data_IF_988039377003
#
_entry.id   IF_988039377003
#
_cell.length_a   1.000
_cell.length_b   1.000
_cell.length_c   1.000
_cell.angle_alpha   90.00
_cell.angle_beta   90.00
_cell.angle_gamma   90.00
#
_symmetry.space_group_name_H-M   'P 1'
#
loop_
_entity.id
_entity.type
_entity.pdbx_description
1 polymer ?
#
# COMPACT_ATOMS: atom_id res chain seq x y z
N UNK A 1 23.56 -16.29 -15.16
CA UNK A 1 22.31 -17.75 -15.15
C UNK A 1 21.29 -17.83 -16.13
N UNK A 2 21.33 -16.82 -17.42
CA UNK A 2 20.56 -16.77 -18.24
C UNK A 2 19.00 -16.60 -17.61
N UNK A 3 18.39 -15.94 -16.96
CA UNK A 3 17.01 -15.70 -15.97
C UNK A 3 17.39 -14.03 -16.32
N UNK A 4 15.86 -13.44 -16.65
CA UNK A 4 15.73 -12.11 -16.96
C UNK A 4 14.82 -11.91 -15.69
N UNK A 5 15.23 -11.05 -14.51
CA UNK A 5 14.12 -10.53 -13.54
C UNK A 5 13.46 -9.35 -14.19
N UNK A 6 11.73 -9.67 -14.66
CA UNK A 6 11.22 -8.00 -15.37
C UNK A 6 10.52 -7.49 -13.76
N UNK A 7 10.70 -6.69 -13.64
CA UNK A 7 10.27 -5.71 -12.26
C UNK A 7 9.34 -4.58 -12.85
N UNK A 8 8.05 -4.71 -12.06
CA UNK A 8 6.86 -3.74 -12.46
C UNK A 8 7.10 -2.76 -11.03
N UNK A 9 6.97 -1.35 -11.01
CA UNK A 9 7.03 -0.55 -9.66
C UNK A 9 5.73 -0.71 -9.27
N UNK A 10 5.02 -0.39 -7.98
CA UNK A 10 4.16 -0.07 -7.52
C UNK A 10 3.40 1.11 -8.14
N UNK A 11 2.09 1.62 -7.28
CA UNK A 11 1.80 2.82 -8.08
C UNK A 11 1.89 3.90 -7.63
N UNK A 12 2.22 4.81 -8.74
CA UNK A 12 2.93 5.97 -8.72
C UNK A 12 1.76 7.43 -8.79
N UNK A 13 2.54 8.77 -8.34
CA UNK A 13 1.39 9.73 -8.56
C UNK A 13 1.45 10.53 -10.29
N UNK A 14 0.11 10.19 -10.44
CA UNK A 14 -0.37 10.74 -11.85
C UNK A 14 -0.50 12.59 -11.88
N UNK A 15 -0.17 13.12 -10.86
CA UNK A 15 0.27 14.46 -10.63
C UNK A 15 0.86 15.10 -10.01
N UNK A 16 1.98 16.01 -9.80
CA UNK A 16 2.59 16.73 -9.14
C UNK A 16 1.83 17.29 -8.03
N UNK A 17 2.72 16.31 -6.85
CA UNK A 17 1.97 17.22 -5.44
C UNK A 17 2.75 18.50 -4.79
N UNK A 18 1.98 19.13 -4.12
CA UNK A 18 2.99 20.25 -3.22
C UNK A 18 3.28 19.32 -2.05
N UNK A 19 3.95 20.13 -0.82
CA UNK A 19 4.36 19.52 -0.13
C UNK A 19 3.31 19.55 1.13
N UNK A 20 2.71 18.07 1.25
CA UNK A 20 2.17 18.17 2.33
C UNK A 20 2.49 17.42 3.17
N UNK A 21 2.11 18.04 4.76
CA UNK A 21 2.70 17.73 5.98
C UNK A 21 2.65 15.69 6.50
N UNK A 22 3.41 15.29 6.82
CA UNK A 22 3.15 13.97 7.33
C UNK A 22 3.73 12.93 5.80
N UNK A 23 2.59 13.23 4.91
CA UNK A 23 2.95 12.13 3.97
C UNK A 23 3.73 12.36 3.02
N UNK A 24 3.79 13.11 2.27
CA UNK A 24 5.10 13.93 1.50
C UNK A 24 4.94 15.92 1.53
N UNK A 25 6.60 15.26 2.90
CA UNK A 25 6.69 17.04 3.43
C UNK A 25 8.00 17.80 2.53
N UNK A 26 7.91 16.90 1.18
CA UNK A 26 9.06 17.52 0.21
C UNK A 26 7.64 17.78 -1.17
N UNK A 27 6.75 17.16 -0.92
CA UNK A 27 6.34 16.84 -2.50
C UNK A 27 6.62 16.12 -3.07
N UNK A 28 5.91 15.79 -4.26
CA UNK A 28 6.42 14.33 -5.35
C UNK A 28 6.10 14.72 -6.65
N UNK A 29 7.07 14.70 -7.40
CA UNK A 29 7.05 15.01 -9.03
C UNK A 29 6.59 13.48 -9.64
N UNK A 30 5.95 13.58 -10.70
CA UNK A 30 5.67 12.89 -11.35
C UNK A 30 6.89 12.35 -11.80
N UNK A 31 7.06 10.53 -11.57
CA UNK A 31 8.36 9.58 -12.06
C UNK A 31 7.59 8.71 -12.96
N UNK A 32 8.07 9.01 -14.46
CA UNK A 32 7.87 7.74 -15.75
C UNK A 32 9.33 7.21 -15.33
N UNK A 33 10.51 7.07 -14.81
CA UNK A 33 11.44 6.49 -14.52
C UNK A 33 11.41 5.09 -14.71
N UNK A 34 11.94 3.69 -15.64
CA UNK A 34 11.88 2.79 -15.65
C UNK A 34 12.37 2.14 -14.05
N UNK A 35 12.30 1.60 -12.89
CA UNK A 35 12.64 0.55 -12.16
C UNK A 35 12.99 -0.81 -12.40
N UNK A 36 14.28 -1.19 -11.69
CA UNK A 36 14.32 -2.44 -12.12
C UNK A 36 14.53 -3.75 -10.72
N UNK A 37 14.21 -2.86 -9.81
CA UNK A 37 13.59 -3.45 -8.43
C UNK A 37 13.51 -2.40 -7.72
N UNK A 38 12.98 -2.65 -6.19
CA UNK A 38 12.20 -1.31 -5.42
C UNK A 38 13.47 -0.39 -4.63
N UNK A 39 14.77 -1.16 -4.65
CA UNK A 39 16.14 -0.42 -4.19
C UNK A 39 17.24 -0.91 -4.95
N UNK A 40 18.26 0.14 -4.43
CA UNK A 40 19.56 -0.15 -5.10
C UNK A 40 20.21 -1.18 -4.33
N UNK A 41 19.85 -1.51 -3.11
CA UNK A 41 20.54 -2.83 -2.42
C UNK A 41 20.20 -4.18 -3.14
N UNK A 42 18.48 -4.08 -3.46
CA UNK A 42 17.99 -5.04 -4.08
C UNK A 42 18.46 -5.52 -5.79
N UNK A 43 18.70 -4.61 -6.44
CA UNK A 43 19.79 -4.39 -7.89
C UNK A 43 20.62 -4.58 -7.31
N UNK A 44 21.93 -4.71 -6.38
CA UNK A 44 23.18 -5.15 -6.18
C UNK A 44 23.24 -6.70 -5.82
N UNK A 45 22.11 -7.31 -4.82
CA UNK A 45 21.98 -8.48 -4.35
C UNK A 45 21.41 -9.23 -5.27
N UNK A 46 20.79 -9.21 -6.26
CA UNK A 46 19.67 -10.24 -7.32
C UNK A 46 21.21 -9.91 -8.49
N UNK A 47 21.94 -8.79 -9.04
CA UNK A 47 22.67 -9.03 -9.95
C UNK A 47 24.09 -9.81 -9.15
N UNK A 48 24.40 -9.70 -7.89
CA UNK A 48 25.26 -10.84 -7.34
C UNK A 48 24.95 -11.77 -7.69
N UNK A 49 24.07 -12.47 -7.68
CA UNK A 49 22.92 -13.79 -7.30
C UNK A 49 23.19 -14.35 -9.78
N UNK A 50 23.43 -13.35 -10.22
CA UNK A 50 23.88 -13.30 -11.91
C UNK A 50 22.67 -13.23 -12.56
N UNK A 51 21.25 -13.23 -11.80
CA UNK A 51 20.75 -12.24 -12.29
C UNK A 51 20.43 -11.34 -13.40
N UNK A 52 19.97 -11.56 -14.70
CA UNK A 52 19.69 -10.25 -15.57
C UNK A 52 18.54 -9.42 -14.85
N UNK A 53 18.37 -8.10 -14.78
CA UNK A 53 17.04 -7.00 -14.22
C UNK A 53 16.48 -6.31 -15.01
N UNK A 54 15.19 -6.00 -15.52
CA UNK A 54 14.71 -4.96 -16.28
C UNK A 54 13.19 -4.35 -15.41
N UNK A 55 13.45 -3.53 -16.09
CA UNK A 55 11.73 -2.66 -15.67
C UNK A 55 11.26 -1.69 -16.69
N UNK A 56 9.63 -1.76 -16.99
CA UNK A 56 8.94 -0.99 -18.08
C UNK A 56 9.30 0.19 -17.65
N UNK A 57 9.00 1.17 -18.30
CA UNK A 57 8.65 2.28 -18.48
C UNK A 57 7.04 2.67 -18.85
N UNK A 58 6.26 3.18 -18.26
CA UNK A 58 4.75 3.74 -18.26
C UNK A 58 4.73 4.96 -18.61
N UNK A 59 4.16 4.95 -19.73
CA UNK A 59 3.59 6.59 -19.97
C UNK A 59 2.84 7.66 -18.87
N UNK A 60 1.47 6.40 -18.51
CA UNK A 60 0.75 6.56 -17.89
C UNK A 60 1.21 6.22 -16.38
N UNK A 61 0.92 7.12 -15.22
CA UNK A 61 0.80 7.04 -13.85
C UNK A 61 -0.65 6.86 -13.23
N UNK A 62 -0.35 6.17 -11.82
CA UNK A 62 -2.10 6.06 -11.28
C UNK A 62 -2.11 4.72 -11.68
N UNK A 63 -3.35 3.96 -11.33
CA UNK A 63 -3.89 2.67 -12.18
C UNK A 63 -3.84 2.89 -13.21
N UNK A 64 -2.24 2.04 -14.10
CA UNK A 64 -2.10 1.74 -15.27
C UNK A 64 -2.11 0.46 -15.42
N UNK A 65 -2.64 -0.69 -14.58
CA UNK A 65 -2.62 -2.05 -15.07
C UNK A 65 -2.44 -2.73 -16.57
N UNK A 66 -3.36 -2.06 -17.51
CA UNK A 66 -2.97 -2.44 -18.68
C UNK A 66 -1.79 -2.07 -19.55
N UNK A 67 -1.27 -0.68 -19.46
CA UNK A 67 -0.28 -0.46 -19.87
C UNK A 67 1.06 -0.81 -19.25
N UNK A 68 0.84 -1.29 -17.88
CA UNK A 68 1.74 -2.34 -17.21
C UNK A 68 2.39 -3.10 -17.38
N UNK A 69 1.12 -4.12 -18.00
CA UNK A 69 1.00 -5.74 -18.32
C UNK A 69 1.74 -5.32 -20.01
N UNK A 70 1.55 -5.07 -20.70
CA UNK A 70 1.97 -4.35 -22.36
C UNK A 70 3.45 -4.07 -21.87
N UNK A 71 3.93 -2.82 -21.58
CA UNK A 71 5.21 -2.33 -20.97
C UNK A 71 6.10 -3.73 -20.49
N UNK A 72 5.87 -4.19 -19.43
CA UNK A 72 6.26 -5.47 -19.37
C UNK A 72 6.70 -6.56 -20.63
N UNK A 73 5.69 -6.74 -20.97
CA UNK A 73 5.66 -7.96 -22.35
C UNK A 73 6.75 -7.17 -23.51
N UNK A 74 6.74 -5.95 -23.99
CA UNK A 74 7.85 -5.25 -24.56
C UNK A 74 8.99 -5.08 -23.90
N UNK A 75 9.22 -5.14 -22.71
CA UNK A 75 10.24 -5.41 -22.36
C UNK A 75 11.50 -6.94 -22.37
N UNK A 76 10.30 -7.55 -22.56
CA UNK A 76 10.29 -9.22 -22.25
C UNK A 76 10.80 -9.50 -23.40
N UNK A 77 10.35 -8.90 -24.88
CA UNK A 77 10.58 -8.90 -25.88
C UNK A 77 11.44 -8.84 -26.61
N UNK A 78 12.08 -7.07 -26.60
CA UNK A 78 13.15 -6.70 -26.73
C UNK A 78 14.41 -7.41 -26.05
N UNK A 79 14.34 -8.06 -24.85
CA UNK A 79 15.23 -8.46 -24.00
C UNK A 79 15.51 -10.19 -24.47
N UNK A 80 14.75 -10.61 -25.06
CA UNK A 80 15.20 -11.83 -25.72
C UNK A 80 15.55 -11.85 -27.31
N UNK A 81 15.19 -10.82 -28.06
CA UNK A 81 15.59 -10.35 -29.40
C UNK A 81 17.39 -10.06 -28.78
N UNK A 82 17.59 -9.20 -27.99
CA UNK A 82 18.98 -8.48 -27.45
C UNK A 82 19.79 -9.31 -27.20
N UNK A 83 19.33 -10.55 -26.46
CA UNK A 83 20.47 -11.06 -25.55
C UNK A 83 19.71 -12.45 -25.75
N UNK A 84 20.21 -13.47 -26.50
CA UNK A 84 19.85 -14.53 -26.59
C UNK A 84 20.06 -15.68 -25.36
N UNK A 85 21.02 -15.14 -24.28
CA UNK A 85 21.40 -16.21 -23.13
C UNK A 85 20.25 -16.03 -22.44
N UNK A 86 19.36 -14.87 -22.46
CA UNK A 86 17.51 -15.04 -21.77
C UNK A 86 17.03 -16.25 -22.05
N UNK A 87 17.06 -17.52 -21.41
CA UNK A 87 16.30 -18.47 -21.32
C UNK A 87 15.30 -18.93 -20.33
N UNK A 88 15.01 -18.08 -19.69
CA UNK A 88 14.08 -17.81 -18.25
C UNK A 88 13.38 -16.58 -17.94
N UNK A 89 12.21 -16.50 -17.68
CA UNK A 89 11.98 -14.77 -17.53
C UNK A 89 10.81 -15.29 -15.87
N UNK A 90 11.48 -14.11 -15.26
CA UNK A 90 10.48 -14.12 -13.75
C UNK A 90 9.78 -12.49 -14.13
N UNK A 91 8.53 -12.64 -13.82
CA UNK A 91 7.77 -11.14 -13.68
C UNK A 91 7.89 -11.37 -12.05
N UNK A 92 7.92 -9.58 -11.67
CA UNK A 92 7.52 -9.69 -10.01
C UNK A 92 7.65 -7.91 -10.27
N UNK A 93 6.71 -7.90 -8.68
CA UNK A 93 6.71 -6.18 -8.40
C UNK A 93 5.65 -6.25 -7.03
N UNK A 94 5.69 -5.22 -6.62
CA UNK A 94 5.01 -5.00 -5.46
C UNK A 94 3.75 -4.15 -5.64
N UNK A 95 2.57 -4.04 -4.72
CA UNK A 95 1.08 -3.67 -4.56
C UNK A 95 0.94 -3.29 -6.64
N UNK A 96 0.27 -2.23 -7.25
CA UNK A 96 0.19 -2.49 -8.72
C UNK A 96 0.90 -3.41 -8.89
N UNK A 97 1.98 -3.34 -9.37
CA UNK A 97 3.50 -3.89 -9.95
C UNK A 97 2.87 -5.54 -9.19
N UNK A 98 2.82 -5.77 -8.13
CA UNK A 98 2.49 -7.29 -8.00
C UNK A 98 0.84 -7.98 -8.61
N UNK A 99 0.04 -7.06 -8.57
CA UNK A 99 -0.81 -7.13 -9.95
C UNK A 99 -0.39 -7.08 -11.22
N UNK A 100 0.28 -6.36 -11.54
CA UNK A 100 0.84 -6.30 -12.93
C UNK A 100 1.37 -7.76 -13.41
N UNK A 101 2.10 -8.18 -12.53
CA UNK A 101 3.04 -8.91 -12.50
C UNK A 101 2.14 -10.54 -12.44
N UNK A 102 1.02 -10.58 -11.88
CA UNK A 102 0.45 -11.40 -11.46
C UNK A 102 -0.87 -11.42 -12.86
N UNK A 103 -1.15 -10.81 -13.53
CA UNK A 103 -1.99 -10.23 -14.68
C UNK A 103 -1.37 -10.71 -15.45
N UNK A 104 0.11 -10.21 -15.95
CA UNK A 104 0.89 -10.74 -17.05
C UNK A 104 0.94 -12.33 -17.24
N UNK A 105 1.08 -13.01 -15.96
CA UNK A 105 1.44 -14.72 -15.88
C UNK A 105 0.35 -15.53 -16.77
N UNK A 106 -1.14 -14.29 -15.96
CA UNK A 106 -2.01 -15.03 -16.02
C UNK A 106 -2.89 -15.07 -17.91
N UNK A 107 -2.77 -13.85 -18.58
CA UNK A 107 -2.82 -13.17 -19.48
C UNK A 107 -2.18 -13.96 -20.58
N UNK A 108 -0.87 -13.97 -20.64
CA UNK A 108 0.42 -14.57 -21.40
C UNK A 108 1.29 -15.54 -20.73
N UNK A 109 0.59 -16.69 -20.37
CA UNK A 109 1.28 -17.78 -20.03
C UNK A 109 2.52 -18.25 -20.56
N UNK A 110 2.65 -18.15 -21.79
CA UNK A 110 4.09 -18.36 -22.55
C UNK A 110 4.98 -17.18 -22.87
N UNK A 111 4.80 -16.19 -22.10
CA UNK A 111 5.72 -14.82 -22.03
C UNK A 111 6.65 -15.00 -20.80
N UNK A 112 5.78 -15.62 -19.88
CA UNK A 112 7.05 -15.86 -18.63
C UNK A 112 7.16 -17.08 -18.07
N UNK A 113 8.41 -17.26 -17.42
CA UNK A 113 8.38 -18.77 -16.61
C UNK A 113 8.13 -18.74 -15.06
N UNK A 114 7.97 -18.04 -14.48
CA UNK A 114 7.29 -17.31 -13.10
C UNK A 114 6.82 -16.20 -12.62
N UNK A 115 5.82 -15.98 -11.32
CA UNK A 115 5.85 -14.77 -11.48
C UNK A 115 6.22 -14.40 -9.81
N UNK A 116 6.63 -13.74 -9.42
CA UNK A 116 6.74 -13.43 -7.56
C UNK A 116 5.81 -11.77 -7.22
N UNK A 117 4.25 -12.02 -7.51
CA UNK A 117 3.89 -10.74 -6.84
C UNK A 117 3.99 -10.41 -5.24
N UNK A 118 4.39 -9.49 -5.20
CA UNK A 118 4.28 -9.17 -3.62
C UNK A 118 3.68 -8.46 -3.23
N UNK A 119 2.62 -8.00 -2.04
CA UNK A 119 2.32 -7.41 -1.12
C UNK A 119 0.96 -7.22 -2.31
N UNK A 120 0.32 -7.95 -2.97
CA UNK A 120 -0.68 -7.32 -4.64
C UNK A 120 -1.93 -6.88 -3.76
N UNK A 121 -1.70 -6.33 -4.90
CA UNK A 121 -3.67 -5.44 -4.74
C UNK A 121 -4.11 -6.12 -5.68
N UNK A 122 -4.78 -7.11 -5.38
CA UNK A 122 -5.63 -8.49 -5.98
C UNK A 122 -6.92 -7.44 -6.51
N UNK A 123 -7.59 -6.81 -5.70
CA UNK A 123 -8.71 -6.08 -6.81
C UNK A 123 -8.88 -4.27 -6.05
N UNK A 124 -9.04 -4.03 -7.77
CA UNK A 124 -9.08 -2.39 -7.43
C UNK A 124 -10.28 -1.83 -6.41
N UNK A 125 -11.08 -2.27 -6.90
CA UNK A 125 -12.25 -2.42 -6.56
C UNK A 125 -12.80 -2.76 -4.87
N UNK A 126 -12.35 -4.03 -4.45
CA UNK A 126 -12.43 -4.24 -3.08
C UNK A 126 -11.10 -2.98 -2.70
N UNK A 127 -10.27 -2.68 -2.25
CA UNK A 127 -9.36 -1.81 -2.08
C UNK A 127 -9.87 -0.81 -1.70
N UNK A 128 -10.11 -0.09 -3.17
CA UNK A 128 -11.10 1.50 -2.96
C UNK A 128 -12.37 1.35 -1.83
N UNK A 129 -13.17 0.00 -1.95
CA UNK A 129 -14.28 -0.08 -0.83
C UNK A 129 -13.77 -0.05 0.61
N UNK A 130 -12.80 -1.30 0.57
CA UNK A 130 -12.30 -1.17 1.95
C UNK A 130 -11.36 -0.05 2.65
N UNK A 131 -11.04 1.22 1.79
CA UNK A 131 -10.32 1.99 2.32
C UNK A 131 -11.35 3.48 2.69
N UNK A 132 -12.26 3.15 1.82
CA UNK A 132 -13.57 4.54 1.95
C UNK A 132 -14.30 4.30 2.95
N UNK A 133 -14.14 2.57 3.36
CA UNK A 133 -15.52 2.09 4.35
C UNK A 133 -14.05 2.06 6.14
N UNK A 134 -12.86 2.00 5.62
CA UNK A 134 -12.01 1.98 6.87
C UNK A 134 -12.14 3.91 7.23
N UNK A 135 -12.37 4.69 6.02
CA UNK A 135 -12.58 6.35 6.12
C UNK A 135 -13.08 6.73 6.78
N UNK A 136 -14.67 5.94 6.63
CA UNK A 136 -15.89 6.37 6.69
C UNK A 136 -15.91 5.95 8.63
N UNK A 137 -15.33 4.91 8.70
CA UNK A 137 -15.48 4.39 10.19
C UNK A 137 -14.96 5.46 10.75
N UNK A 138 -13.53 5.72 10.58
CA UNK A 138 -12.36 6.57 11.24
C UNK A 138 -13.35 8.02 11.15
N UNK A 139 -14.06 8.64 10.64
CA UNK A 139 -14.53 9.81 10.24
C UNK A 139 -16.07 10.10 11.92
N UNK A 140 -16.61 8.59 11.59
CA UNK A 140 -17.74 8.79 12.52
C UNK A 140 -16.91 8.27 14.55
N UNK A 141 -15.88 7.41 14.02
CA UNK A 141 -15.54 6.93 15.56
C UNK A 141 -14.95 7.83 16.03
N UNK A 142 -13.68 8.41 15.38
CA UNK A 142 -12.70 8.91 16.24
C UNK A 142 -12.25 10.60 15.52
N UNK A 143 -12.76 10.86 14.42
CA UNK A 143 -12.28 12.44 13.99
C UNK A 143 -13.20 12.68 12.73
N UNK A 144 -14.22 13.81 13.09
CA UNK A 144 -15.03 14.32 11.54
C UNK A 144 -14.26 14.95 10.69
N UNK A 145 -13.18 15.78 11.14
CA UNK A 145 -12.31 16.05 10.17
C UNK A 145 -11.76 15.50 9.29
N UNK A 146 -12.27 14.04 8.64
CA UNK A 146 -12.04 13.49 7.52
C UNK A 146 -12.90 13.82 6.61
N UNK A 147 -12.34 14.18 5.72
CA UNK A 147 -13.17 14.00 4.00
C UNK A 147 -14.07 12.92 3.77
N UNK A 148 -13.02 12.08 3.59
CA UNK A 148 -13.27 10.40 3.44
C UNK A 148 -13.94 10.12 1.95
N UNK A 149 -14.81 10.95 1.38
CA UNK A 149 -15.83 10.95 0.24
C UNK A 149 -15.43 12.00 -0.79
N UNK A 150 -16.07 12.14 -1.72
CA UNK A 150 -16.28 13.29 -3.04
C UNK A 150 -15.19 14.27 -3.23
N UNK A 151 -13.78 13.27 -3.52
CA UNK A 151 -12.18 14.21 -3.62
C UNK A 151 -12.94 14.67 -4.92
N UNK A 152 -11.94 16.14 -5.00
CA UNK A 152 -11.97 16.96 -6.10
C UNK A 152 -11.25 16.06 -7.26
N UNK A 153 -11.50 16.66 -8.64
CA UNK A 153 -10.70 15.77 -9.66
C UNK A 153 -9.25 16.18 -9.45
N UNK A 154 -8.70 15.50 -10.11
CA UNK A 154 -7.13 15.95 -10.78
C UNK A 154 -6.29 16.06 -9.24
N UNK A 155 -5.00 17.06 -9.21
CA UNK A 155 -4.23 17.72 -8.42
C UNK A 155 -5.10 17.77 -6.68
N UNK A 156 -6.01 18.78 -6.57
CA UNK A 156 -6.99 18.74 -5.82
C UNK A 156 -7.62 17.46 -5.07
N UNK A 157 -7.94 16.90 -5.88
CA UNK A 157 -8.13 15.72 -5.07
C UNK A 157 -7.09 14.63 -4.20
N UNK A 158 -6.03 14.41 -5.60
CA UNK A 158 -5.11 14.03 -4.33
C UNK A 158 -4.33 14.55 -3.25
N UNK A 159 -4.78 16.05 -3.24
CA UNK A 159 -3.93 16.83 -2.23
C UNK A 159 -5.10 16.61 -0.76
N UNK A 160 -6.30 16.49 -1.30
CA UNK A 160 -7.61 16.09 -0.45
C UNK A 160 -7.44 14.76 0.41
N UNK A 161 -7.06 13.81 -0.55
CA UNK A 161 -6.75 12.30 0.12
C UNK A 161 -5.64 11.97 0.69
N UNK A 162 -4.62 12.82 0.51
CA UNK A 162 -3.19 12.57 1.19
C UNK A 162 -3.66 13.35 2.68
N UNK A 163 -4.14 14.40 2.96
CA UNK A 163 -4.37 15.19 4.13
C UNK A 163 -5.30 14.33 4.75
N UNK A 164 -5.99 13.61 4.40
CA UNK A 164 -6.69 12.59 5.25
C UNK A 164 -6.05 11.65 5.47
N UNK A 165 -4.97 11.09 5.08
CA UNK A 165 -4.31 10.40 5.03
C UNK A 165 -3.38 10.59 6.26
N UNK A 166 -2.95 12.24 6.27
CA UNK A 166 -1.96 12.45 7.09
C UNK A 166 -2.76 12.70 8.39
N UNK A 167 -4.05 13.00 8.40
CA UNK A 167 -5.42 13.16 9.37
C UNK A 167 -5.31 11.10 10.00
N UNK A 168 -5.48 9.95 8.93
CA UNK A 168 -5.81 8.77 9.58
C UNK A 168 -4.35 8.72 10.18
N UNK A 169 -3.13 8.56 10.05
CA UNK A 169 -2.00 8.16 10.96
C UNK A 169 -1.87 9.19 12.05
N UNK A 170 -2.26 10.26 12.39
CA UNK A 170 -2.34 11.19 13.82
C UNK A 170 -3.18 10.73 14.41
N UNK A 171 -4.22 10.18 14.00
CA UNK A 171 -5.28 9.99 14.70
C UNK A 171 -5.44 8.93 15.49
N UNK A 172 -4.62 7.55 14.35
CA UNK A 172 -3.72 6.47 14.83
C UNK A 172 -2.68 6.49 15.92
N UNK A 173 -1.59 7.38 15.90
CA UNK A 173 -0.78 7.63 16.84
C UNK A 173 -1.28 8.08 18.44
N UNK A 174 -2.34 9.14 18.11
CA UNK A 174 -3.11 9.35 19.09
C UNK A 174 -3.85 7.88 19.90
N UNK A 175 -4.53 7.19 19.13
CA UNK A 175 -4.99 5.94 19.52
C UNK A 175 -3.93 4.76 20.31
N UNK A 176 -2.76 4.92 19.56
CA UNK A 176 -1.95 4.07 20.04
C UNK A 176 -1.29 4.19 21.68
N UNK A 177 -1.16 5.80 21.38
CA UNK A 177 -0.29 6.67 22.53
C UNK A 177 -1.66 6.10 23.72
N UNK A 178 -3.19 6.42 23.62
CA UNK A 178 -3.88 6.37 24.57
C UNK A 178 -3.98 4.58 24.88
N UNK A 179 -3.86 4.13 24.10
CA UNK A 179 -3.57 2.19 24.40
C UNK A 179 -2.52 2.17 25.44
N UNK A 180 -1.60 2.75 25.10
CA UNK A 180 -0.06 2.43 25.80
C UNK A 180 -0.30 3.05 26.93
N UNK A 181 -0.73 4.02 27.27
CA UNK A 181 -1.08 4.71 28.31
C UNK A 181 -2.13 3.88 29.74
N UNK A 182 -2.78 3.39 29.02
CA UNK A 182 -4.16 3.05 29.85
C UNK A 182 -4.88 1.52 28.65
N UNK A 183 -4.22 0.54 28.85
CA UNK A 183 -4.59 -0.74 28.13
C UNK A 183 -5.70 -1.47 28.14
N UNK A 184 -6.33 -1.18 29.64
CA UNK A 184 -7.60 -1.94 30.06
C UNK A 184 -8.72 -0.67 29.52
N UNK A 185 -8.10 0.17 29.67
CA UNK A 185 -9.49 1.53 29.58
C UNK A 185 -8.64 2.39 28.52
N UNK A 186 -8.43 2.53 27.60
CA UNK A 186 -7.63 3.36 26.42
C UNK A 186 -8.42 4.57 26.23
N UNK A 187 -8.44 5.83 26.58
CA UNK A 187 -9.49 6.77 25.72
C UNK A 187 -9.96 7.23 24.85
N UNK A 188 -10.94 7.73 24.48
CA UNK A 188 -11.22 8.03 23.61
C UNK A 188 -10.94 9.41 23.45
N UNK A 189 -10.35 9.68 21.54
CA UNK A 189 -9.94 10.59 21.30
C UNK A 189 -10.30 12.30 21.96
N UNK A 190 -9.58 12.67 21.84
CA UNK A 190 -10.43 14.16 22.00
C UNK A 190 -11.57 14.61 20.77
N UNK A 191 -11.18 14.50 19.48
CA UNK A 191 -11.57 14.48 18.62
C UNK A 191 -12.87 13.55 17.91
N UNK A 192 -13.12 12.69 18.58
CA UNK A 192 -13.85 11.81 18.95
C UNK A 192 -15.39 12.46 18.94
N UNK A 193 -16.50 12.60 18.24
CA UNK A 193 -18.03 13.14 18.17
C UNK A 193 -18.95 11.72 18.74
N UNK A 194 -18.40 10.63 19.55
CA UNK A 194 -19.61 9.81 19.45
C UNK A 194 -20.18 10.18 21.03
N UNK A 195 -21.30 10.08 21.16
CA UNK A 195 -22.04 10.94 22.17
C UNK A 195 -21.84 10.33 23.41
N UNK A 196 -21.72 10.55 24.62
CA UNK A 196 -21.33 10.27 25.74
C UNK A 196 -21.93 8.96 26.17
N UNK A 197 -22.89 8.85 25.83
CA UNK A 197 -23.55 7.55 26.51
C UNK A 197 -22.67 6.12 25.45
N UNK A 198 -22.35 6.39 24.54
CA UNK A 198 -21.89 5.26 23.83
C UNK A 198 -20.20 5.61 24.26
N UNK A 199 -19.54 6.06 24.60
CA UNK A 199 -17.93 5.92 25.00
C UNK A 199 -18.06 5.61 26.40
N UNK A 200 -18.93 5.10 26.68
CA UNK A 200 -19.14 3.75 27.72
C UNK A 200 -18.40 2.91 27.47
N UNK A 201 -18.55 2.71 26.23
CA UNK A 201 -18.03 1.21 25.47
C UNK A 201 -16.31 1.55 25.19
N UNK A 202 -15.46 0.54 25.45
CA UNK A 202 -14.30 0.70 25.76
C UNK A 202 -13.63 1.47 23.70
N UNK A 203 -12.87 2.04 23.62
CA UNK A 203 -12.57 2.70 22.32
C UNK A 203 -12.04 1.48 21.49
N UNK A 204 -11.21 0.16 21.73
CA UNK A 204 -10.79 -0.64 20.93
C UNK A 204 -12.24 -1.49 20.79
N UNK A 205 -13.12 -1.44 20.89
CA UNK A 205 -14.40 -2.25 20.47
C UNK A 205 -14.66 -1.48 19.41
N UNK A 206 -14.60 -0.56 19.43
CA UNK A 206 -14.46 0.46 17.64
C UNK A 206 -13.71 0.71 16.49
N UNK A 207 -12.45 0.42 17.08
CA UNK A 207 -11.21 -0.24 16.58
C UNK A 207 -11.88 -1.66 15.94
N UNK A 208 -12.22 -2.21 17.22
CA UNK A 208 -12.54 -3.74 15.87
C UNK A 208 -13.83 -3.87 15.44
N UNK A 209 -14.77 -2.86 15.38
CA UNK A 209 -16.20 -2.51 14.74
C UNK A 209 -15.13 -2.30 13.42
N UNK A 210 -14.32 -0.89 13.60
CA UNK A 210 -14.10 -0.37 12.05
C UNK A 210 -13.21 -1.70 11.32
N UNK A 211 -12.51 -2.65 12.13
CA UNK A 211 -11.88 -3.50 11.16
C UNK A 211 -13.16 -4.32 10.83
N UNK A 212 -14.05 -4.52 11.15
CA UNK A 212 -15.52 -5.33 10.78
C UNK A 212 -15.71 -4.93 9.49
N UNK A 213 -15.75 -3.92 9.58
CA UNK A 213 -16.70 -2.85 8.57
C UNK A 213 -16.02 -2.96 7.29
N UNK A 214 -14.19 -2.38 7.63
CA UNK A 214 -13.48 -2.58 6.32
C UNK A 214 -12.74 -3.35 5.61
N UNK A 215 -13.51 -4.70 6.19
CA UNK A 215 -12.62 -5.70 6.30
C UNK A 215 -11.38 -6.21 6.72
N UNK A 216 -10.25 -5.20 7.19
CA UNK A 216 -8.76 -4.51 7.13
C UNK A 216 -8.72 -5.80 8.69
N UNK A 217 -7.90 -6.36 8.40
CA UNK A 217 -7.53 -7.28 10.04
C UNK A 217 -7.27 -6.82 10.86
N UNK A 218 -8.03 -6.27 12.23
CA UNK A 218 -7.54 -5.58 13.31
C UNK A 218 -7.13 -6.66 14.52
N UNK A 219 -6.76 -8.02 13.89
CA UNK A 219 -6.40 -9.40 14.86
C UNK A 219 -5.08 -9.56 14.09
N UNK A 220 -4.38 -9.95 15.10
CA UNK A 220 -3.12 -10.79 14.41
C UNK A 220 -3.42 -12.38 14.87
N UNK A 221 -3.06 -12.58 13.83
CA UNK A 221 -3.03 -14.31 14.05
C UNK A 221 -1.65 -14.85 14.76
N UNK A 222 -1.21 -13.74 14.74
CA UNK A 222 0.00 -14.18 15.75
C UNK A 222 0.18 -13.37 17.04
N UNK A 223 -0.50 -14.44 17.74
CA UNK A 223 -0.83 -13.77 19.06
C UNK A 223 0.73 -13.71 20.03
N UNK A 224 0.96 -12.75 20.08
CA UNK A 224 2.78 -12.78 21.05
C UNK A 224 1.96 -12.78 22.44
N UNK A 225 2.26 -13.62 23.38
CA UNK A 225 2.12 -14.09 24.47
C UNK A 225 3.12 -13.13 25.45
N UNK A 226 3.49 -12.64 24.95
CA UNK A 226 4.69 -11.76 25.85
C UNK A 226 3.87 -10.06 26.09
N UNK A 227 3.34 -9.43 25.24
CA UNK A 227 2.99 -8.30 25.02
C UNK A 227 1.27 -8.47 25.41
N UNK A 228 0.37 -9.22 25.75
CA UNK A 228 -0.78 -9.71 26.62
C UNK A 228 -1.20 -9.11 25.95
N UNK A 229 -2.65 -8.81 26.30
CA UNK A 229 -3.97 -8.50 25.40
C UNK A 229 -4.10 -7.13 24.42
N UNK A 230 -2.99 -6.23 24.85
CA UNK A 230 -2.67 -4.91 23.83
C UNK A 230 -2.24 -5.78 22.65
N UNK A 231 -1.06 -6.83 22.26
CA UNK A 231 -0.28 -7.07 21.45
C UNK A 231 -1.02 -7.18 19.82
N UNK A 232 -1.83 -8.01 19.79
CA UNK A 232 -2.48 -8.31 18.50
C UNK A 232 -3.46 -6.93 17.87
N UNK A 233 -3.74 -5.97 18.67
CA UNK A 233 -4.07 -4.59 17.94
C UNK A 233 -3.28 -3.85 17.69
N UNK A 234 -2.66 -3.45 18.31
CA UNK A 234 -1.04 -2.99 17.68
C UNK A 234 -0.06 -3.09 17.20
N UNK A 235 0.14 -4.58 17.00
CA UNK A 235 0.75 -5.55 15.67
C UNK A 235 -0.41 -5.48 14.50
N UNK A 236 -1.26 -5.05 14.39
CA UNK A 236 -2.26 -5.35 12.92
C UNK A 236 -2.49 -3.79 12.46
N UNK A 237 -2.15 -2.86 13.70
CA UNK A 237 -1.70 -1.38 13.21
C UNK A 237 -0.92 -1.23 12.62
N UNK A 238 0.35 -1.56 13.69
CA UNK A 238 1.41 -1.17 13.57
C UNK A 238 2.13 -1.81 12.07
N UNK A 239 1.51 -2.90 11.99
CA UNK A 239 2.05 -3.78 10.42
C UNK A 239 1.41 -2.66 8.99
N UNK A 240 0.15 -1.90 9.42
CA UNK A 240 -0.02 -1.75 7.96
C UNK A 240 0.35 -0.32 8.00
N UNK A 241 0.48 0.55 9.35
CA UNK A 241 1.07 1.79 9.25
C UNK A 241 2.83 1.99 10.01
N UNK A 242 3.57 1.22 10.64
CA UNK A 242 4.46 1.13 10.29
C UNK A 242 6.05 1.56 9.51
N UNK A 243 5.91 0.29 8.27
CA UNK A 243 6.30 0.29 7.31
C UNK A 243 5.77 1.74 6.77
N UNK A 244 5.15 2.69 6.69
CA UNK A 244 4.94 3.99 6.10
C UNK A 244 5.42 5.37 6.93
N UNK A 245 5.71 4.91 7.95
CA UNK A 245 6.48 5.72 9.14
C UNK A 245 7.55 5.97 9.48
N UNK A 246 8.56 4.26 8.91
CA UNK A 246 9.40 3.87 8.69
C UNK A 246 10.48 4.82 7.24
#
# INVERSE_FOLDING_TARGET
NGTLMVYSHGIRYNVNLPAIPVVAPKGSLIDYSPAVSPSEEVTAALLAQGFALAGAGVQTQGWNLEEGVEAALQVITIARDKYPKVSKVVTWGNSLGGLTSQALAEQMPGAVDAAAPMCISDSAQAEITMAGDFLWGMKQFFNPAFKGTNYSAGQAGYVEMLTDLGTVLTTLQALQAAIAANPTAPAWPATSTVPAALKAIPVRSAILLLGLISGIPTQSNTYDASSGPVGPLETSFGLVISPALA
#
